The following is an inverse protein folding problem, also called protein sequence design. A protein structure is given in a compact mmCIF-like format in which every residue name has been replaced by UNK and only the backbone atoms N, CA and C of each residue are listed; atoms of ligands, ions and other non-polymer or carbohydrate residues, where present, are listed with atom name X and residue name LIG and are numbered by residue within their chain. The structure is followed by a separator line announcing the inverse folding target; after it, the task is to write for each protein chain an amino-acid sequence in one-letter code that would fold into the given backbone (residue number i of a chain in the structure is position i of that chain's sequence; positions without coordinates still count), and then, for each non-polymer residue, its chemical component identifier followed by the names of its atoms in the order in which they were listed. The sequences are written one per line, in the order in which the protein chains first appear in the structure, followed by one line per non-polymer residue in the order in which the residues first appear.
data_IF_197189854667
#
_entry.id   IF_197189854667
#
_cell.length_a   1.000
_cell.length_b   1.000
_cell.length_c   1.000
_cell.angle_alpha   90.00
_cell.angle_beta   90.00
_cell.angle_gamma   90.00
#
_symmetry.space_group_name_H-M   'P 1'
#
loop_
_entity.id
_entity.type
_entity.pdbx_description
1 polymer ?
#
# COMPACT_ATOMS: atom_id res chain seq x y z
N UNK A 1 2.31 -8.57 -6.48
CA UNK A 1 2.32 -7.68 -7.96
C UNK A 1 4.18 -8.39 -8.19
N UNK A 2 5.52 -7.80 -7.39
CA UNK A 2 6.51 -7.89 -7.67
C UNK A 2 7.04 -9.13 -8.31
N UNK A 3 6.04 -10.21 -7.56
CA UNK A 3 6.41 -11.91 -7.52
C UNK A 3 5.98 -12.21 -9.15
N UNK A 4 4.73 -11.58 -9.46
CA UNK A 4 4.37 -12.06 -10.66
C UNK A 4 5.05 -11.51 -11.88
N UNK A 5 5.82 -10.53 -11.48
CA UNK A 5 6.99 -9.75 -12.67
C UNK A 5 7.91 -10.22 -12.77
N UNK A 6 8.21 -10.66 -11.40
CA UNK A 6 9.71 -11.11 -11.30
C UNK A 6 9.42 -12.65 -11.67
N UNK A 7 8.28 -13.70 -12.03
CA UNK A 7 7.86 -14.82 -12.35
C UNK A 7 8.31 -15.89 -11.09
N UNK A 8 8.37 -15.48 -9.99
CA UNK A 8 9.13 -16.04 -8.62
C UNK A 8 7.94 -15.86 -7.48
N UNK A 9 7.49 -16.62 -6.50
CA UNK A 9 6.91 -16.84 -5.74
C UNK A 9 7.98 -16.12 -4.49
N UNK A 10 7.99 -15.04 -4.28
CA UNK A 10 8.55 -14.23 -2.89
C UNK A 10 7.35 -14.31 -1.64
N UNK A 11 6.28 -15.29 -1.74
CA UNK A 11 5.74 -15.45 -0.58
C UNK A 11 6.31 -16.47 0.20
N UNK A 12 6.72 -17.16 -0.80
CA UNK A 12 7.11 -19.15 -0.29
C UNK A 12 8.72 -18.23 -0.35
N UNK A 13 9.26 -17.83 -0.81
CA UNK A 13 11.31 -18.36 -0.98
C UNK A 13 11.31 -16.32 -1.46
N UNK A 14 12.37 -15.63 -1.05
CA UNK A 14 12.74 -15.94 0.62
C UNK A 14 11.80 -16.43 1.89
N UNK A 15 10.46 -16.18 1.95
CA UNK A 15 9.68 -15.61 2.80
C UNK A 15 9.07 -14.43 3.16
N UNK A 16 7.41 -14.51 3.10
CA UNK A 16 7.15 -12.96 3.56
C UNK A 16 7.41 -12.51 5.00
N UNK A 17 7.95 -13.79 5.88
CA UNK A 17 8.32 -13.32 7.09
C UNK A 17 9.69 -12.48 7.33
N UNK A 18 10.70 -13.08 6.49
CA UNK A 18 11.88 -12.37 6.05
C UNK A 18 11.54 -11.07 5.74
N UNK A 19 10.66 -10.89 4.85
CA UNK A 19 10.57 -9.34 3.98
C UNK A 19 9.50 -8.49 5.23
N UNK A 20 8.65 -8.99 6.09
CA UNK A 20 7.96 -7.80 6.93
C UNK A 20 9.52 -7.75 8.13
N UNK A 21 9.88 -9.20 8.43
CA UNK A 21 10.86 -8.59 9.03
C UNK A 21 12.53 -7.45 8.58
N UNK A 22 12.74 -7.85 7.77
CA UNK A 22 13.16 -6.56 7.11
C UNK A 22 12.67 -5.03 6.95
N UNK A 23 11.33 -5.44 6.28
CA UNK A 23 10.78 -3.79 6.19
C UNK A 23 10.64 -3.19 7.71
N UNK A 24 10.61 -4.30 8.90
CA UNK A 24 10.29 -3.36 10.44
C UNK A 24 12.07 -3.24 10.56
N UNK A 25 12.41 -4.45 10.41
CA UNK A 25 14.39 -4.08 10.90
C UNK A 25 14.71 -2.37 10.47
N UNK A 26 14.11 -2.37 8.56
CA UNK A 26 14.72 -1.12 8.35
C UNK A 26 13.73 0.64 8.72
N UNK A 27 12.81 0.08 9.20
CA UNK A 27 11.85 0.78 10.55
C UNK A 27 12.91 1.54 11.06
N UNK A 28 13.09 0.18 12.19
CA UNK A 28 13.55 0.38 13.83
C UNK A 28 14.97 1.27 13.60
N UNK A 29 15.83 0.47 12.54
CA UNK A 29 17.02 1.44 12.47
C UNK A 29 17.20 2.83 11.49
N UNK A 30 15.78 2.79 10.87
CA UNK A 30 15.41 4.55 10.66
C UNK A 30 14.71 5.98 11.84
N UNK A 31 14.03 4.74 12.32
CA UNK A 31 13.30 5.77 13.91
C UNK A 31 14.51 5.70 14.60
N UNK A 32 15.57 5.46 15.23
CA UNK A 32 16.69 5.79 15.64
C UNK A 32 17.64 6.90 15.62
N UNK A 33 17.77 6.44 14.27
CA UNK A 33 18.35 7.87 13.50
C UNK A 33 17.60 8.85 12.86
N UNK A 34 16.44 8.80 14.10
CA UNK A 34 15.48 10.68 13.86
C UNK A 34 14.66 10.38 12.12
N UNK A 35 14.87 9.43 11.45
CA UNK A 35 14.15 8.98 10.30
C UNK A 35 12.83 8.84 9.92
N UNK A 36 11.82 9.07 9.18
CA UNK A 36 10.31 8.36 9.04
C UNK A 36 10.33 6.98 9.30
N UNK A 37 9.28 6.64 9.59
CA UNK A 37 9.18 5.02 9.20
C UNK A 37 8.97 4.63 7.58
N UNK A 38 9.35 3.63 7.23
CA UNK A 38 9.70 3.34 5.35
C UNK A 38 9.03 2.34 5.65
N UNK A 39 8.23 1.83 4.04
CA UNK A 39 8.00 0.84 3.71
C UNK A 39 8.16 0.54 2.41
N UNK A 40 7.95 -0.70 1.63
CA UNK A 40 8.04 -0.71 0.05
C UNK A 40 7.21 0.25 -1.00
N UNK A 41 7.91 0.77 -1.72
CA UNK A 41 7.11 1.74 -2.89
C UNK A 41 6.36 0.84 -3.85
N UNK A 42 4.96 1.24 -4.15
CA UNK A 42 4.43 0.24 -5.46
C UNK A 42 5.28 1.16 -6.83
N UNK A 43 5.66 2.40 -6.69
CA UNK A 43 5.99 3.06 -8.01
C UNK A 43 7.67 1.80 -8.28
N UNK A 44 8.69 1.71 -7.67
CA UNK A 44 9.51 1.04 -7.77
C UNK A 44 9.34 -0.64 -8.32
N UNK A 45 8.34 -0.65 -8.05
CA UNK A 45 8.01 -2.39 -8.30
C UNK A 45 7.49 -2.33 -9.92
N UNK A 46 6.69 -1.39 -9.95
CA UNK A 46 6.35 -0.86 -11.20
C UNK A 46 7.27 -0.76 -12.33
N UNK A 47 8.30 0.20 -12.40
CA UNK A 47 9.54 0.39 -12.97
C UNK A 47 10.58 -1.26 -13.16
N UNK A 48 10.12 -2.15 -12.26
CA UNK A 48 11.04 -3.23 -12.81
C UNK A 48 10.17 -4.16 -13.22
N UNK A 49 8.88 -3.70 -13.11
CA UNK A 49 7.81 -4.43 -14.17
C UNK A 49 8.23 -3.97 -15.80
N UNK A 50 8.29 -2.71 -15.83
CA UNK A 50 8.67 -2.27 -17.18
C UNK A 50 10.39 -2.42 -17.87
N UNK A 51 10.81 -2.35 -16.73
CA UNK A 51 12.33 -2.60 -17.25
C UNK A 51 12.69 -3.91 -17.41
N UNK A 52 12.01 -4.81 -16.86
CA UNK A 52 12.29 -6.37 -16.66
C UNK A 52 13.65 -6.40 -15.72
N UNK A 53 14.21 -5.75 -14.95
CA UNK A 53 15.35 -5.81 -14.30
C UNK A 53 15.39 -6.19 -12.91
N UNK A 54 15.27 -7.07 -12.31
CA UNK A 54 14.54 -7.59 -10.65
C UNK A 54 15.99 -7.71 -10.06
N UNK A 55 17.21 -7.18 -10.54
CA UNK A 55 18.29 -7.62 -9.63
C UNK A 55 18.77 -6.58 -8.40
N UNK A 56 18.90 -7.20 -7.30
CA UNK A 56 18.69 -7.03 -5.97
C UNK A 56 20.24 -5.89 -5.94
N UNK A 57 21.08 -5.96 -6.98
CA UNK A 57 22.25 -5.13 -6.96
C UNK A 57 21.99 -3.86 -7.82
N UNK A 58 20.55 -3.57 -8.70
CA UNK A 58 20.28 -2.32 -9.07
C UNK A 58 19.80 -1.66 -8.35
N UNK A 59 18.83 -2.62 -7.23
CA UNK A 59 18.08 -1.71 -6.37
C UNK A 59 19.43 -0.92 -4.88
N UNK A 60 20.43 -1.65 -4.88
CA UNK A 60 21.34 -1.61 -3.80
C UNK A 60 22.18 -0.73 -4.51
N UNK A 61 22.51 -1.04 -5.48
CA UNK A 61 23.50 0.43 -6.22
C UNK A 61 22.27 1.91 -6.25
N UNK A 62 21.33 2.00 -6.17
CA UNK A 62 20.00 3.11 -6.37
C UNK A 62 20.08 3.20 -4.95
N UNK A 63 20.16 2.71 -3.46
CA UNK A 63 20.16 3.01 -2.60
C UNK A 63 21.44 3.18 -2.19
N UNK A 64 22.38 2.95 -2.27
CA UNK A 64 23.71 3.80 -2.20
C UNK A 64 24.14 5.10 -2.46
N UNK A 65 23.58 5.14 -4.34
CA UNK A 65 23.58 6.32 -4.89
C UNK A 65 22.46 7.51 -3.89
N UNK A 66 21.51 6.95 -3.71
CA UNK A 66 20.37 7.93 -2.53
C UNK A 66 21.27 8.39 -1.36
N UNK A 67 22.17 7.35 -0.33
CA UNK A 67 23.22 7.35 0.39
C UNK A 67 24.22 8.94 0.41
N UNK A 68 24.34 9.21 -1.34
CA UNK A 68 25.44 9.82 -1.45
C UNK A 68 24.87 10.75 -1.64
N UNK A 69 24.13 10.86 -2.82
CA UNK A 69 22.98 12.06 -3.26
C UNK A 69 22.38 12.99 -1.94
N UNK A 70 22.09 12.31 -0.76
CA UNK A 70 21.55 12.93 0.99
C UNK A 70 22.75 13.94 1.40
N UNK A 71 23.86 13.81 1.11
CA UNK A 71 25.02 14.21 1.68
C UNK A 71 25.74 15.39 0.91
N UNK A 72 25.01 15.39 -0.39
CA UNK A 72 25.38 16.57 -1.45
C UNK A 72 24.55 18.20 -1.33
N UNK A 73 24.98 18.61 -0.61
CA UNK A 73 24.64 20.24 -0.63
C UNK A 73 23.70 20.93 -1.71
N UNK A 74 24.49 20.94 -3.03
CA UNK A 74 23.67 21.28 -4.52
C UNK A 74 22.50 20.20 -4.40
N UNK A 75 22.21 19.08 -4.45
CA UNK A 75 21.10 18.49 -4.38
C UNK A 75 19.70 19.01 -3.34
N UNK A 76 20.25 19.43 -2.22
CA UNK A 76 19.59 19.71 -1.06
C UNK A 76 18.88 20.96 -1.53
N UNK A 77 19.67 22.12 -2.23
CA UNK A 77 19.85 23.29 -2.53
C UNK A 77 18.65 22.85 -3.77
N UNK A 78 18.89 22.07 -4.55
CA UNK A 78 17.85 21.90 -5.88
C UNK A 78 16.77 21.71 -5.64
N UNK A 79 16.37 20.67 -4.64
CA UNK A 79 15.09 20.48 -3.89
C UNK A 79 14.44 21.15 -3.28
N UNK A 80 15.26 22.05 -2.29
CA UNK A 80 14.39 23.14 -1.62
C UNK A 80 14.02 24.37 -2.65
N UNK A 81 14.74 24.45 -3.93
CA UNK A 81 14.52 25.28 -4.62
C UNK A 81 13.13 24.99 -6.09
N UNK A 82 12.17 23.83 -5.55
CA UNK A 82 11.22 23.53 -6.21
C UNK A 82 10.00 24.35 -5.31
N UNK A 83 9.09 25.01 -6.57
CA UNK A 83 8.27 25.43 -6.35
C UNK A 83 7.34 24.89 -5.37
N UNK A 84 6.20 25.46 -4.43
CA UNK A 84 5.10 24.87 -3.71
C UNK A 84 4.14 24.28 -4.95
N UNK A 85 3.88 25.36 -5.51
CA UNK A 85 2.42 24.52 -7.10
C UNK A 85 3.11 22.96 -7.41
N UNK A 86 4.40 22.90 -7.55
CA UNK A 86 5.28 21.61 -8.45
C UNK A 86 4.89 20.71 -7.11
N UNK A 87 5.15 21.01 -6.49
CA UNK A 87 5.23 20.31 -5.52
C UNK A 87 3.66 19.36 -4.95
N UNK A 88 2.67 20.58 -4.84
CA UNK A 88 1.40 20.14 -4.90
C UNK A 88 1.37 18.93 -6.23
N UNK A 89 1.62 19.57 -7.17
CA UNK A 89 1.11 18.44 -8.50
C UNK A 89 2.24 17.22 -8.51
N UNK A 90 2.82 16.99 -8.12
CA UNK A 90 3.55 15.57 -7.92
C UNK A 90 3.03 14.79 -6.45
N UNK A 91 3.04 15.64 -5.55
CA UNK A 91 2.13 14.86 -4.63
C UNK A 91 0.18 14.64 -4.92
N UNK A 92 -0.63 15.14 -5.67
CA UNK A 92 -1.77 14.81 -6.42
C UNK A 92 -1.45 13.06 -6.85
N UNK A 93 -0.43 13.26 -8.20
CA UNK A 93 0.54 12.03 -8.86
C UNK A 93 0.22 11.09 -8.04
N UNK A 94 1.27 11.47 -7.15
CA UNK A 94 1.77 10.27 -6.00
C UNK A 94 0.50 9.53 -5.37
N UNK A 95 -0.13 10.34 -4.37
CA UNK A 95 -1.45 9.87 -4.10
C UNK A 95 -2.42 9.62 -4.52
N UNK A 96 -2.55 9.68 -6.09
CA UNK A 96 -3.81 9.47 -7.11
C UNK A 96 -2.92 7.70 -7.60
N UNK A 97 -1.28 7.77 -7.49
CA UNK A 97 -0.99 6.61 -7.86
C UNK A 97 -1.03 4.94 -6.93
N UNK A 98 -1.00 5.44 -5.27
CA UNK A 98 -1.24 4.93 -4.24
C UNK A 98 -2.49 4.06 -4.51
N UNK A 99 -3.65 5.08 -4.59
CA UNK A 99 -5.07 5.02 -4.74
C UNK A 99 -5.49 3.85 -6.04
N UNK A 100 -4.88 4.25 -6.56
CA UNK A 100 -4.73 3.47 -8.42
C UNK A 100 -4.22 1.87 -8.01
N UNK A 101 -3.08 1.50 -7.51
CA UNK A 101 -2.64 0.25 -7.11
C UNK A 101 -3.54 -0.24 -6.04
N UNK A 102 -4.10 0.22 -5.26
CA UNK A 102 -5.29 0.04 -4.26
C UNK A 102 -6.41 -1.03 -4.90
N UNK A 103 -7.00 -0.01 -5.77
CA UNK A 103 -7.72 -0.74 -7.04
C UNK A 103 -7.37 -1.61 -7.86
N UNK A 104 -6.13 -1.85 -8.20
CA UNK A 104 -5.07 -2.53 -8.81
C UNK A 104 -5.30 -4.06 -8.22
N UNK A 105 -5.07 -4.28 -6.74
CA UNK A 105 -5.02 -5.00 -5.84
C UNK A 105 -6.33 -5.98 -5.57
N UNK A 106 -7.32 -4.48 -5.23
CA UNK A 106 -8.64 -5.45 -5.26
C UNK A 106 -9.33 -6.43 -6.71
N UNK A 107 -8.63 -5.72 -7.74
CA UNK A 107 -8.53 -6.63 -9.08
C UNK A 107 -8.35 -7.83 -9.42
N UNK A 108 -7.14 -7.60 -9.35
CA UNK A 108 -5.95 -9.13 -8.99
C UNK A 108 -6.57 -9.97 -8.32
N UNK A 109 -7.13 -9.43 -6.97
CA UNK A 109 -7.99 -10.76 -5.68
C UNK A 109 -9.54 -11.10 -6.51
N UNK A 110 -9.72 -10.75 -7.94
CA UNK A 110 -10.86 -10.89 -8.43
C UNK A 110 -11.60 -10.62 -6.94
N UNK A 111 -12.01 -9.63 -6.41
CA UNK A 111 -13.32 -9.10 -5.27
C UNK A 111 -14.31 -9.71 -6.44
N UNK A 112 -15.16 -10.18 -5.98
CA UNK A 112 -16.90 -10.06 -6.15
C UNK A 112 -17.99 -8.83 -5.50
N UNK A 113 -17.88 -7.90 -6.61
CA UNK A 113 -18.83 -7.02 -5.45
C UNK A 113 -20.10 -6.89 -6.05
N UNK A 114 -20.57 -8.49 -6.43
CA UNK A 114 -22.04 -8.85 -6.81
C UNK A 114 -22.30 -9.22 -5.53
N UNK A 115 -21.51 -9.89 -4.62
CA UNK A 115 -21.59 -10.10 -3.13
C UNK A 115 -21.70 -8.49 -1.99
N UNK A 116 -23.05 -8.54 -1.72
CA UNK A 116 -23.61 -7.53 -0.47
C UNK A 116 -22.61 -7.35 0.51
N UNK A 117 -21.63 -8.22 1.25
CA UNK A 117 -20.70 -8.16 2.28
C UNK A 117 -19.69 -7.33 1.83
N UNK A 118 -18.82 -7.81 0.33
CA UNK A 118 -17.85 -6.93 -0.12
C UNK A 118 -18.34 -5.38 -0.12
N UNK A 119 -19.27 -4.91 -0.52
CA UNK A 119 -20.07 -3.55 -1.00
C UNK A 119 -19.79 -2.84 0.12
N UNK A 120 -20.35 -3.69 1.42
CA UNK A 120 -20.69 -3.09 2.56
C UNK A 120 -19.19 -2.64 3.12
N UNK A 121 -18.15 -3.72 3.23
CA UNK A 121 -16.97 -3.65 3.71
C UNK A 121 -15.85 -2.11 2.78
N UNK A 122 -16.30 -2.80 1.74
CA UNK A 122 -15.69 -1.38 0.71
C UNK A 122 -16.07 0.11 1.31
N UNK A 123 -17.15 0.18 0.90
CA UNK A 123 -18.40 1.61 1.83
C UNK A 123 -17.75 1.76 2.68
N UNK A 124 -17.43 1.32 3.77
CA UNK A 124 -17.49 1.58 4.93
C UNK A 124 -15.80 2.19 5.47
N UNK A 125 -15.22 1.40 4.24
CA UNK A 125 -13.56 1.49 4.75
C UNK A 125 -13.32 2.81 4.20
N UNK A 126 -14.15 3.18 2.79
CA UNK A 126 -14.16 4.47 1.95
C UNK A 126 -14.63 5.44 2.47
N UNK A 127 -15.66 5.65 3.23
CA UNK A 127 -16.22 6.86 3.85
C UNK A 127 -15.66 6.98 5.25
N UNK A 128 -14.94 5.86 6.32
CA UNK A 128 -14.12 6.05 7.13
C UNK A 128 -12.78 6.74 6.95
N UNK A 129 -11.75 5.91 5.87
CA UNK A 129 -10.71 6.54 5.60
C UNK A 129 -10.84 8.06 4.51
N UNK A 130 -12.01 8.50 3.55
CA UNK A 130 -11.67 9.58 2.74
C UNK A 130 -12.62 10.60 3.48
N UNK A 131 -13.51 10.15 4.69
CA UNK A 131 -14.33 11.18 5.21
C UNK A 131 -13.92 12.15 6.02
N UNK A 132 -12.46 11.48 6.57
CA UNK A 132 -12.01 12.23 7.48
C UNK A 132 -12.28 12.28 8.86
N UNK A 133 -12.73 10.92 9.07
CA UNK A 133 -13.77 10.19 10.53
C UNK A 133 -12.40 9.81 11.38
N UNK A 134 -12.64 10.56 12.76
CA UNK A 134 -11.91 10.12 13.71
C UNK A 134 -12.56 9.74 14.77
N UNK A 135 -11.91 8.86 15.54
CA UNK A 135 -12.79 7.73 16.87
C UNK A 135 -11.36 8.09 18.42
N UNK A 136 -12.12 9.12 18.75
CA UNK A 136 -11.14 9.41 19.78
C UNK A 136 -11.21 8.30 21.16
N UNK A 137 -10.32 8.13 21.70
CA UNK A 137 -10.30 6.57 22.70
C UNK A 137 -10.17 7.78 24.08
N UNK A 138 -9.22 8.88 23.87
CA UNK A 138 -8.74 9.29 25.03
C UNK A 138 -8.36 10.59 24.43
N UNK A 139 -8.17 11.27 25.32
CA UNK A 139 -7.41 13.32 25.11
C UNK A 139 -6.01 12.85 24.06
N UNK A 140 -5.23 11.62 24.60
CA UNK A 140 -4.30 11.49 23.69
C UNK A 140 -4.04 10.85 22.37
N UNK A 141 -5.12 10.10 22.32
CA UNK A 141 -5.18 8.91 21.12
C UNK A 141 -6.35 9.07 20.58
N UNK A 142 -6.17 9.59 19.13
CA UNK A 142 -6.86 9.93 18.03
C UNK A 142 -6.83 8.65 17.15
N UNK A 143 -7.78 7.61 16.41
CA UNK A 143 -7.72 6.70 15.30
C UNK A 143 -8.63 7.28 14.27
N UNK A 144 -7.90 8.27 13.24
CA UNK A 144 -8.40 8.61 12.07
C UNK A 144 -7.95 8.42 10.84
N UNK A 145 -8.52 8.67 10.34
CA UNK A 145 -8.70 8.01 8.87
C UNK A 145 -8.09 6.85 8.55
N UNK A 146 -6.99 6.58 7.75
CA UNK A 146 -6.83 4.91 7.28
C UNK A 146 -6.38 4.26 8.68
N UNK A 147 -6.16 4.46 9.68
CA UNK A 147 -6.02 3.64 10.74
C UNK A 147 -7.39 3.13 10.99
N UNK A 148 -8.79 4.05 11.32
CA UNK A 148 -10.21 3.32 11.80
C UNK A 148 -10.49 2.83 10.41
N UNK A 149 -10.56 3.06 9.46
CA UNK A 149 -10.59 2.19 7.84
C UNK A 149 -10.10 0.90 8.10
N UNK A 150 -8.79 0.51 8.50
CA UNK A 150 -8.03 -0.54 8.45
C UNK A 150 -9.37 -1.61 9.51
N UNK A 151 -9.29 -1.09 10.44
CA UNK A 151 -9.54 -1.71 11.71
C UNK A 151 -10.99 -1.95 11.47
N UNK A 152 -11.91 -1.05 11.24
CA UNK A 152 -13.33 -1.04 10.89
C UNK A 152 -13.67 -2.08 9.98
N UNK A 153 -12.67 -2.40 8.58
CA UNK A 153 -12.32 -3.03 7.82
C UNK A 153 -12.46 -4.69 7.79
N UNK A 154 -11.57 -4.90 8.79
CA UNK A 154 -10.97 -6.41 9.41
C UNK A 154 -12.51 -6.48 10.29
N UNK A 155 -13.14 -5.99 10.96
CA UNK A 155 -13.64 -6.05 12.03
C UNK A 155 -15.12 -6.70 11.30
N UNK A 156 -15.38 -5.56 10.36
CA UNK A 156 -16.94 -5.97 9.46
C UNK A 156 -16.19 -7.74 8.61
N UNK A 157 -15.07 -7.45 8.34
CA UNK A 157 -15.01 -9.00 7.31
C UNK A 157 -14.69 -10.23 8.37
N UNK A 158 -14.77 -9.68 9.56
CA UNK A 158 -14.67 -11.04 10.71
C UNK A 158 -16.15 -11.18 11.08
N UNK A 159 -17.17 -10.33 11.02
CA UNK A 159 -18.42 -10.36 11.61
C UNK A 159 -19.48 -11.21 10.27
N UNK A 160 -19.50 -9.88 8.95
CA UNK A 160 -20.10 -10.51 8.15
C UNK A 160 -20.38 -11.73 7.77
N UNK A 161 -21.36 -12.76 7.76
CA UNK A 161 -21.04 -13.87 7.01
C UNK A 161 -20.94 -14.03 5.47
N UNK A 162 -20.56 -14.93 4.43
CA UNK A 162 -19.99 -15.20 3.59
C UNK A 162 -21.52 -15.63 2.95
N UNK A 163 -21.94 -14.51 1.94
CA UNK A 163 -22.77 -14.45 1.05
C UNK A 163 -22.54 -16.76 0.32
N UNK A 164 -23.41 -17.49 0.50
CA UNK A 164 -23.55 -18.52 0.11
C UNK A 164 -23.97 -17.91 -1.37
N UNK A 165 -23.19 -18.53 -2.20
CA UNK A 165 -24.21 -18.40 -3.55
C UNK A 165 -25.45 -19.07 -3.94
N UNK A 166 -26.46 -18.80 -4.22
CA UNK A 166 -27.95 -18.76 -4.25
C UNK A 166 -27.76 -19.55 -6.00
N UNK A 167 -27.72 -21.15 -5.77
CA UNK A 167 -27.38 -21.83 -7.06
C UNK A 167 -29.16 -21.79 -7.50
N UNK A 168 -28.59 -20.61 -8.73
CA UNK A 168 -29.55 -20.14 -9.47
C UNK A 168 -30.44 -21.86 -10.58
N UNK A 169 -29.25 -22.62 -10.81
CA UNK A 169 -29.10 -23.54 -11.61
C UNK A 169 -30.64 -24.37 -11.53
N UNK A 170 -31.66 -24.86 -10.53
CA UNK A 170 -32.42 -25.53 -10.14
C UNK A 170 -33.40 -24.80 -10.75
N UNK A 171 -33.73 -23.96 -11.47
CA UNK A 171 -35.56 -23.15 -12.04
C UNK A 171 -35.15 -23.77 -13.72
N UNK A 172 -34.37 -23.90 -14.22
CA UNK A 172 -34.27 -23.69 -15.89
C UNK A 172 -34.97 -25.48 -16.07
N UNK A 173 -34.69 -26.78 -15.14
CA UNK A 173 -35.67 -28.26 -15.63
C UNK A 173 -36.82 -28.38 -14.73
N UNK A 174 -37.27 -27.81 -14.75
CA UNK A 174 -39.16 -27.76 -14.58
C UNK A 174 -39.58 -27.92 -15.28
#
# INVERSE_FOLDING_TARGET
VLGKICNRDFIKDPGLDRTILGDGLATFVAAMIGGPANTTYGENTGVVGLTRVGSVYVTGGAAVIAVILAFLKPVKDLISAIPLPVMGGISIILFGFIAANGLRVLNEAHVDFSKTRNVIICAVMLILGLGGAAFRITELTVISGMALAAVAGVILNLILPDEKEVEVDKIKKS
#
